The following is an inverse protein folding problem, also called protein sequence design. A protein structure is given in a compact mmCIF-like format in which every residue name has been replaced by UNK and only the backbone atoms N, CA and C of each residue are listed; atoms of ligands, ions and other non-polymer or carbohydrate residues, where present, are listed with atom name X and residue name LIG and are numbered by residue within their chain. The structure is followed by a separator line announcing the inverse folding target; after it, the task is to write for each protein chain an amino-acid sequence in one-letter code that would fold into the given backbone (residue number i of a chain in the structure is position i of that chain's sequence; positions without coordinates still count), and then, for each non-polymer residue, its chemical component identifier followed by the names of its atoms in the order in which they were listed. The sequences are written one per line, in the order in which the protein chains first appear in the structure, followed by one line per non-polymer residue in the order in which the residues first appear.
data_IF_945838438107
#
_entry.id   IF_945838438107
#
_cell.length_a   1.000
_cell.length_b   1.000
_cell.length_c   1.000
_cell.angle_alpha   90.00
_cell.angle_beta   90.00
_cell.angle_gamma   90.00
#
_symmetry.space_group_name_H-M   'P 1'
#
loop_
_entity.id
_entity.type
_entity.pdbx_description
1 polymer ?
#
# COMPACT_ATOMS: atom_id res chain seq x y z
N UNK A 1 7.81 9.38 11.77
CA UNK A 1 8.76 8.66 12.31
C UNK A 1 9.33 8.89 13.63
N UNK A 2 9.59 7.86 14.65
CA UNK A 2 10.24 8.04 16.21
C UNK A 2 11.20 7.07 16.29
N UNK A 3 12.77 7.95 16.29
CA UNK A 3 13.69 6.94 15.99
C UNK A 3 13.90 6.27 17.54
N UNK A 4 13.49 6.87 18.67
CA UNK A 4 13.48 6.69 20.26
C UNK A 4 12.63 5.43 20.06
N UNK A 5 11.36 5.64 19.84
CA UNK A 5 10.57 4.18 19.86
C UNK A 5 10.65 3.16 18.53
N UNK A 6 11.85 3.97 17.76
CA UNK A 6 12.13 3.06 16.62
C UNK A 6 10.90 2.64 15.58
N UNK A 7 10.02 3.41 15.41
CA UNK A 7 8.72 3.09 14.67
C UNK A 7 8.81 4.41 13.67
N UNK A 8 7.92 4.23 12.21
CA UNK A 8 7.90 4.79 11.15
C UNK A 8 5.72 4.25 10.52
N UNK A 9 5.25 5.60 10.84
CA UNK A 9 3.82 5.37 9.82
C UNK A 9 4.34 7.02 8.96
N UNK A 10 3.21 6.49 7.76
CA UNK A 10 3.31 7.83 6.76
C UNK A 10 1.94 7.76 6.06
N UNK A 11 2.09 8.99 5.18
CA UNK A 11 0.95 8.58 4.13
C UNK A 11 1.18 9.34 2.84
N UNK A 12 1.15 8.51 1.85
CA UNK A 12 1.28 8.80 0.37
C UNK A 12 0.08 9.50 -0.36
N UNK A 13 0.28 11.15 -0.42
CA UNK A 13 -0.98 11.79 -1.31
C UNK A 13 -0.69 12.21 -2.55
N UNK A 14 -1.61 12.77 -2.75
CA UNK A 14 -1.38 13.69 -3.99
C UNK A 14 -1.60 12.36 -5.46
N UNK A 15 -2.51 11.35 -5.17
CA UNK A 15 -2.74 10.11 -6.26
C UNK A 15 -4.24 10.61 -6.00
N UNK A 16 -4.33 11.58 -7.26
CA UNK A 16 -5.99 11.62 -7.26
C UNK A 16 -7.12 10.61 -7.75
N UNK A 17 -6.91 9.58 -8.26
CA UNK A 17 -7.56 8.73 -8.56
C UNK A 17 -7.58 7.14 -7.61
N UNK A 18 -6.90 7.03 -6.69
CA UNK A 18 -6.24 6.18 -6.35
C UNK A 18 -6.66 6.69 -4.47
N UNK A 19 -6.63 7.58 -4.01
CA UNK A 19 -6.83 8.42 -2.87
C UNK A 19 -5.45 8.19 -2.16
N UNK A 20 -5.85 8.56 -1.00
CA UNK A 20 -3.93 8.69 0.42
C UNK A 20 -3.94 7.25 0.22
N UNK A 21 -2.67 6.84 0.55
CA UNK A 21 -2.24 5.70 0.71
C UNK A 21 -1.76 6.12 2.40
N UNK A 22 -2.34 5.12 3.30
CA UNK A 22 -1.50 5.32 5.06
C UNK A 22 -0.79 4.37 4.92
N UNK A 23 0.37 4.71 5.17
CA UNK A 23 1.03 3.78 5.49
C UNK A 23 1.34 3.59 7.04
N UNK A 24 0.74 2.35 7.81
CA UNK A 24 0.85 2.05 9.36
C UNK A 24 2.05 2.25 9.95
N UNK A 25 1.83 2.02 11.26
CA UNK A 25 3.15 1.92 12.29
C UNK A 25 3.75 0.97 12.33
N UNK A 26 4.82 0.71 11.87
CA UNK A 26 5.80 -0.83 11.52
C UNK A 26 6.94 0.14 12.22
N UNK A 27 7.60 -1.14 13.13
CA UNK A 27 9.12 -1.23 13.86
C UNK A 27 10.35 -0.76 12.96
N UNK A 28 11.08 0.33 12.83
CA UNK A 28 12.27 0.19 12.48
C UNK A 28 13.03 -0.63 12.78
N UNK A 29 13.81 -1.77 11.81
CA UNK A 29 15.01 -2.63 12.10
C UNK A 29 16.11 -2.30 11.22
N UNK A 30 17.19 -2.75 11.41
CA UNK A 30 18.31 -2.79 11.28
C UNK A 30 18.53 -4.30 10.14
N UNK A 31 18.85 -4.02 8.43
CA UNK A 31 18.52 -5.56 7.69
C UNK A 31 20.15 -5.89 8.29
N UNK A 32 20.17 -7.12 8.63
CA UNK A 32 20.97 -8.08 8.90
C UNK A 32 21.92 -8.63 7.17
N UNK A 33 21.63 -8.12 5.99
CA UNK A 33 22.04 -8.42 4.76
C UNK A 33 22.36 -7.04 4.08
N UNK A 34 22.24 -6.23 4.58
CA UNK A 34 22.55 -4.92 3.75
C UNK A 34 22.84 -3.64 4.69
N UNK A 35 23.00 -3.94 5.84
CA UNK A 35 23.86 -2.96 7.35
C UNK A 35 22.71 -1.62 7.00
N UNK A 36 21.73 -1.77 6.85
CA UNK A 36 21.06 -0.38 6.86
C UNK A 36 20.07 -0.41 7.54
N UNK A 37 19.57 0.68 7.93
CA UNK A 37 18.10 0.80 8.52
C UNK A 37 17.16 0.57 7.74
N UNK A 38 15.79 -0.15 7.86
CA UNK A 38 14.98 -0.21 7.17
C UNK A 38 13.60 -0.06 7.57
N UNK A 39 12.14 -0.17 7.11
CA UNK A 39 11.24 -0.61 7.82
C UNK A 39 10.52 -0.88 7.16
N UNK A 40 9.19 -1.82 7.29
CA UNK A 40 8.22 -2.37 6.52
C UNK A 40 7.10 -2.60 7.62
N UNK A 41 6.14 -2.25 6.99
CA UNK A 41 4.21 -2.20 7.32
C UNK A 41 3.61 -2.83 6.59
N UNK A 42 1.84 -2.59 7.36
CA UNK A 42 1.09 -2.52 5.67
C UNK A 42 0.87 -1.12 5.55
N UNK A 43 -0.04 -1.04 4.64
CA UNK A 43 -0.61 -0.06 3.33
C UNK A 43 -1.85 0.02 3.20
N UNK A 44 -3.04 1.06 3.36
CA UNK A 44 -4.38 0.84 2.85
C UNK A 44 -4.42 1.93 2.24
N UNK A 45 -5.14 1.78 1.06
CA UNK A 45 -5.87 2.98 0.63
C UNK A 45 -7.25 3.38 0.89
N UNK A 46 -7.48 4.19 1.64
CA UNK A 46 -8.73 4.46 2.11
C UNK A 46 -9.75 4.62 1.34
N UNK A 47 -9.43 5.32 0.22
CA UNK A 47 -10.76 5.22 -0.66
C UNK A 47 -11.38 4.50 -1.01
N UNK A 48 -10.91 3.11 -1.10
CA UNK A 48 -11.39 1.85 -1.36
C UNK A 48 -11.68 0.84 -0.66
N UNK A 49 -12.28 1.12 0.90
CA UNK A 49 -12.34 0.12 2.21
C UNK A 49 -13.62 -0.48 1.45
N UNK A 50 -14.29 0.50 0.90
CA UNK A 50 -15.77 -0.38 0.51
C UNK A 50 -15.45 -1.22 -1.07
N UNK A 51 -15.00 -0.84 -1.29
CA UNK A 51 -14.46 -1.69 -3.29
C UNK A 51 -13.69 -2.67 -2.95
N UNK A 52 -14.50 -3.64 -2.15
CA UNK A 52 -13.35 -4.64 -1.34
C UNK A 52 -12.21 -4.75 -0.55
N UNK A 53 -11.81 -3.45 -0.60
CA UNK A 53 -10.38 -2.54 0.19
C UNK A 53 -8.99 -2.71 -0.97
N UNK A 54 -8.39 -1.82 -0.78
CA UNK A 54 -6.95 -1.69 -1.55
C UNK A 54 -5.99 -1.65 -0.31
N UNK A 55 -5.32 -2.71 0.10
CA UNK A 55 -4.29 -3.09 0.61
C UNK A 55 -3.17 -4.00 0.67
N UNK A 56 -1.90 -4.06 1.40
CA UNK A 56 -0.69 -4.59 1.06
C UNK A 56 0.35 -3.83 1.94
N UNK A 57 1.53 -4.22 1.49
CA UNK A 57 2.61 -4.18 2.33
C UNK A 57 3.47 -2.71 1.80
N UNK A 58 4.42 -2.09 2.74
CA UNK A 58 4.98 -1.14 2.45
C UNK A 58 6.46 -1.50 3.15
N UNK A 59 7.15 -1.25 2.20
CA UNK A 59 9.00 -1.52 2.63
C UNK A 59 9.44 0.28 2.53
N UNK A 60 10.54 0.75 3.25
CA UNK A 60 11.35 1.74 2.89
C UNK A 60 12.62 1.57 3.63
N UNK A 61 13.72 2.10 2.76
CA UNK A 61 14.96 2.24 3.34
C UNK A 61 15.44 4.09 3.54
N UNK A 62 16.25 3.87 4.58
CA UNK A 62 17.09 5.01 5.16
C UNK A 62 18.28 5.20 4.29
N UNK A 63 18.55 6.65 4.20
CA UNK A 63 19.79 7.07 3.79
C UNK A 63 20.51 7.94 4.37
N UNK A 64 21.58 8.03 4.21
CA UNK A 64 23.02 9.28 4.48
C UNK A 64 22.93 8.85 6.44
N UNK A 65 23.86 9.53 7.03
CA UNK A 65 24.39 9.09 8.38
C UNK A 65 23.19 9.51 9.32
N UNK A 66 22.40 10.57 9.10
CA UNK A 66 21.20 10.62 10.41
C UNK A 66 19.62 10.16 9.68
N UNK A 67 19.90 9.57 8.72
CA UNK A 67 18.60 8.88 7.67
C UNK A 67 17.60 10.38 7.11
N UNK A 68 18.77 11.08 6.70
CA UNK A 68 18.00 12.63 6.10
C UNK A 68 17.54 11.95 5.01
N UNK A 69 17.30 11.09 3.79
CA UNK A 69 16.28 10.61 3.15
C UNK A 69 15.84 9.30 3.05
N UNK A 70 14.25 9.00 2.79
CA UNK A 70 13.78 7.85 2.99
C UNK A 70 13.37 7.30 1.37
N UNK A 71 12.94 6.27 0.96
CA UNK A 71 12.82 5.36 -0.19
C UNK A 71 11.92 4.21 -0.18
N UNK A 72 11.43 4.01 -0.57
CA UNK A 72 10.45 2.97 -0.43
C UNK A 72 9.69 2.92 -1.37
N UNK A 73 8.71 1.28 -1.05
CA UNK A 73 7.46 1.36 -2.19
C UNK A 73 6.55 0.48 -1.51
N UNK A 74 5.12 0.78 -2.05
CA UNK A 74 3.98 -0.08 -1.81
C UNK A 74 3.34 -0.64 -2.80
N UNK A 75 3.02 -1.89 -1.84
CA UNK A 75 2.30 -2.69 -2.73
C UNK A 75 1.30 -3.44 -2.66
N UNK A 76 0.18 -2.94 -3.22
CA UNK A 76 -1.13 -3.13 -2.77
C UNK A 76 -2.03 -3.57 -4.07
N UNK A 77 -2.94 -4.97 -3.29
CA UNK A 77 -3.90 -5.46 -3.76
C UNK A 77 -5.39 -5.25 -3.60
N UNK A 78 -6.40 -4.93 -4.83
CA UNK A 78 -7.78 -5.15 -3.90
C UNK A 78 -8.57 -6.44 -4.28
N UNK A 79 -9.23 -6.49 -3.20
CA UNK A 79 -9.99 -7.56 -2.62
C UNK A 79 -11.08 -7.64 -4.12
N UNK A 80 -11.35 -9.09 -4.38
CA UNK A 80 -11.79 -9.51 -5.24
C UNK A 80 -13.70 -9.49 -4.56
N UNK A 81 -14.00 -9.10 -3.72
CA UNK A 81 -15.53 -9.12 -3.14
C UNK A 81 -14.96 -7.92 -2.11
N UNK A 82 -16.42 -6.96 -2.10
CA UNK A 82 -17.14 -6.15 -1.48
C UNK A 82 -17.86 -6.78 -0.34
N UNK A 83 -17.88 -6.16 1.08
CA UNK A 83 -18.97 -6.18 1.96
C UNK A 83 -20.48 -5.80 1.18
N UNK A 84 -21.37 -6.48 1.67
CA UNK A 84 -22.95 -5.88 1.23
C UNK A 84 -23.80 -6.08 2.53
N UNK A 85 -24.10 -5.40 3.28
CA UNK A 85 -25.18 -5.49 4.05
C UNK A 85 -26.71 -5.23 3.71
N UNK A 86 -27.27 -6.39 3.92
CA UNK A 86 -28.89 -5.91 3.34
C UNK A 86 -29.63 -6.58 4.83
N UNK A 87 -30.83 -5.87 5.35
CA UNK A 87 -31.50 -5.44 6.36
C UNK A 87 -32.46 -7.02 6.65
N UNK A 88 -32.58 -8.19 5.41
CA UNK A 88 -33.52 -9.31 5.64
C UNK A 88 -32.72 -10.48 5.27
N UNK A 89 -31.70 -10.54 4.34
CA UNK A 89 -30.69 -11.39 4.27
C UNK A 89 -29.70 -11.30 4.53
N UNK A 90 -28.92 -9.94 5.96
CA UNK A 90 -27.97 -10.06 6.10
C UNK A 90 -26.22 -9.51 5.29
N UNK A 91 -25.40 -10.51 6.09
CA UNK A 91 -24.27 -10.00 5.33
C UNK A 91 -23.80 -10.85 4.21
N UNK A 92 -23.48 -10.05 3.03
CA UNK A 92 -22.87 -10.83 1.71
C UNK A 92 -21.60 -10.55 1.40
N UNK A 93 -21.38 -11.38 0.18
CA UNK A 93 -20.28 -10.90 -0.03
C UNK A 93 -20.67 -10.55 -2.19
N UNK A 94 -20.47 -9.86 -2.22
CA UNK A 94 -20.43 -9.27 -4.11
C UNK A 94 -19.69 -8.07 -4.33
N UNK A 95 -19.46 -8.55 -5.31
CA UNK A 95 -18.09 -7.93 -6.87
C UNK A 95 -18.59 -6.58 -6.63
N UNK A 96 -17.18 -5.91 -6.41
CA UNK A 96 -17.00 -3.99 -6.46
C UNK A 96 -17.54 -3.29 -7.59
N UNK A 97 -17.99 -2.15 -7.07
CA UNK A 97 -18.30 -1.55 -8.12
C UNK A 97 -17.52 -0.78 -9.30
N UNK A 98 -15.97 -1.12 -8.65
CA UNK A 98 -14.93 -0.61 -9.43
C UNK A 98 -13.67 -0.88 -9.22
N UNK A 99 -13.00 -1.33 -10.20
CA UNK A 99 -11.80 -1.79 -10.10
C UNK A 99 -10.78 -0.93 -10.05
N UNK A 100 -9.14 -1.49 -8.83
CA UNK A 100 -8.42 -0.46 -8.97
C UNK A 100 -7.79 -0.28 -10.55
N UNK A 101 -7.97 -1.32 -10.75
CA UNK A 101 -7.18 -1.17 -12.73
C UNK A 101 -8.23 -0.39 -13.64
N UNK A 102 -8.87 0.00 -13.10
CA UNK A 102 -9.68 1.10 -14.04
C UNK A 102 -9.51 2.22 -13.32
N UNK A 103 -8.43 2.77 -12.82
CA UNK A 103 -7.78 4.13 -12.52
C UNK A 103 -6.39 4.36 -12.78
N UNK A 104 -5.79 2.83 -13.30
CA UNK A 104 -4.08 2.50 -13.05
C UNK A 104 -3.81 2.54 -14.06
N UNK A 105 -2.89 2.53 -14.52
CA UNK A 105 -1.89 2.01 -15.89
C UNK A 105 -1.95 0.85 -16.20
N UNK A 106 -2.83 0.30 -16.76
CA UNK A 106 -2.64 -1.33 -17.39
C UNK A 106 -1.14 -1.86 -17.53
N UNK A 107 -0.75 -2.73 -16.89
CA UNK A 107 0.25 -3.21 -17.07
C UNK A 107 0.25 -4.61 -18.22
N UNK A 108 1.09 -3.62 -19.67
CA UNK A 108 0.44 -4.54 -21.04
C UNK A 108 1.19 -5.97 -21.24
N UNK A 109 2.07 -6.05 -20.01
CA UNK A 109 3.21 -7.32 -20.64
C UNK A 109 2.37 -8.81 -19.33
N UNK A 110 1.87 -8.60 -18.81
CA UNK A 110 1.59 -9.73 -17.80
C UNK A 110 0.78 -11.06 -18.29
N UNK A 111 1.04 -11.42 -18.96
CA UNK A 111 0.97 -13.08 -19.26
C UNK A 111 1.66 -14.23 -18.73
N UNK A 112 0.53 -14.02 -17.63
CA UNK A 112 0.00 -15.53 -16.93
C UNK A 112 -0.81 -16.50 -17.07
N UNK A 113 -0.96 -17.09 -17.93
CA UNK A 113 -1.28 -18.33 -18.07
C UNK A 113 -2.54 -19.08 -17.35
N UNK A 114 -2.22 -18.56 -16.04
CA UNK A 114 -3.58 -19.48 -14.95
C UNK A 114 -4.68 -18.25 -14.21
N UNK A 115 -5.53 -17.48 -14.97
CA UNK A 115 -6.34 -17.10 -14.81
C UNK A 115 -6.47 -16.25 -13.47
N UNK A 116 -5.46 -16.29 -12.59
CA UNK A 116 -5.28 -14.81 -11.72
C UNK A 116 -5.47 -13.51 -12.13
N UNK A 117 -6.96 -13.22 -11.27
CA UNK A 117 -7.13 -11.50 -11.53
C UNK A 117 -5.87 -10.32 -10.85
N UNK A 118 -4.54 -10.37 -11.71
CA UNK A 118 -3.73 -9.67 -11.25
C UNK A 118 -3.74 -8.40 -11.65
N UNK A 119 -5.02 -7.68 -12.33
CA UNK A 119 -5.04 -6.59 -13.05
C UNK A 119 -5.75 -6.01 -11.50
N UNK A 120 -5.49 -6.03 -10.28
CA UNK A 120 -5.53 -5.41 -9.19
C UNK A 120 -4.63 -5.26 -8.48
N UNK A 121 -3.37 -5.23 -8.85
CA UNK A 121 -2.35 -4.97 -8.46
C UNK A 121 -1.27 -3.83 -8.65
N UNK A 122 -1.22 -3.07 -7.45
CA UNK A 122 -0.47 -1.90 -7.95
C UNK A 122 0.76 -1.33 -6.90
N UNK A 123 1.74 -0.80 -7.40
CA UNK A 123 2.77 -0.77 -6.79
C UNK A 123 2.92 1.06 -7.24
N UNK A 124 3.33 1.56 -5.82
CA UNK A 124 3.41 3.27 -5.78
C UNK A 124 4.79 2.97 -4.91
N UNK A 125 5.63 4.04 -5.69
CA UNK A 125 6.86 4.39 -5.12
C UNK A 125 7.26 6.10 -4.96
N UNK A 126 7.73 5.87 -3.39
CA UNK A 126 7.86 6.88 -2.67
C UNK A 126 9.14 7.39 -2.11
N UNK A 127 9.49 8.87 -1.73
CA UNK A 127 10.92 8.70 -1.44
C UNK A 127 10.70 10.42 -1.14
N UNK A 128 12.09 11.19 -0.29
CA UNK A 128 11.89 12.49 0.36
C UNK A 128 12.36 12.55 1.61
N UNK A 129 12.80 13.76 2.07
CA UNK A 129 13.59 13.76 2.97
C UNK A 129 12.61 13.80 4.42
N UNK A 130 13.34 13.34 5.55
CA UNK A 130 12.74 13.39 6.69
C UNK A 130 12.08 14.26 7.42
N UNK A 131 10.60 13.76 7.16
CA UNK A 131 9.70 14.94 7.57
C UNK A 131 8.46 15.48 6.57
N UNK A 132 8.34 14.83 5.45
CA UNK A 132 8.04 15.07 4.06
C UNK A 132 6.70 14.14 4.29
N UNK A 133 7.44 12.70 4.77
CA UNK A 133 6.23 11.62 4.39
C UNK A 133 5.78 10.93 5.80
#
# INVERSE_FOLDING_TARGET
MDFAERKGSGKITGLDHIGDITLQEAEIYKSASHNSMRVKGNAIADAWVDEGGVTGEYAANFFGPNAEEITGKASLIQGMYKGSYDSETGYSFVSPDRYISDVTIKRINDSSQDGSLRGNNIDVGFGGTRGDI
#
